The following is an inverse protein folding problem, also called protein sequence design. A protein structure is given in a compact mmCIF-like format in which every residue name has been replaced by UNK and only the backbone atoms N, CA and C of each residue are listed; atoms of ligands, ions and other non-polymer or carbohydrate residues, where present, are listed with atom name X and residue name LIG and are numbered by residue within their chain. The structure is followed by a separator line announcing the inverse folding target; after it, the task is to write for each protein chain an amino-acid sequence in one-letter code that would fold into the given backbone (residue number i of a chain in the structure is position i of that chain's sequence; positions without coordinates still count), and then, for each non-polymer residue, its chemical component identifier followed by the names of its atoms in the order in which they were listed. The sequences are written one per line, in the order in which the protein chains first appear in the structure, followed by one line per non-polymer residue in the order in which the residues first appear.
data_IF_054176907104
#
_entry.id   IF_054176907104
#
_cell.length_a   1.000
_cell.length_b   1.000
_cell.length_c   1.000
_cell.angle_alpha   90.00
_cell.angle_beta   90.00
_cell.angle_gamma   90.00
#
_symmetry.space_group_name_H-M   'P 1'
#
loop_
_entity.id
_entity.type
_entity.pdbx_description
1 polymer ?
#
# COMPACT_ATOMS: atom_id res chain seq x y z
N UNK A 1 -19.98 -15.14 5.51
CA UNK A 1 -18.52 -14.89 5.32
C UNK A 1 -18.13 -12.77 5.31
N UNK A 2 -18.31 -12.46 6.73
CA UNK A 2 -17.84 -11.33 6.62
C UNK A 2 -16.76 -10.99 5.40
N UNK A 3 -17.27 -9.84 5.08
CA UNK A 3 -15.85 -8.86 3.24
C UNK A 3 -14.41 -8.60 4.48
N UNK A 4 -13.30 -8.44 4.21
CA UNK A 4 -12.29 -8.03 5.00
C UNK A 4 -12.89 -6.66 5.36
N UNK A 5 -12.94 -5.63 6.51
CA UNK A 5 -13.26 -4.16 6.11
C UNK A 5 -12.34 -3.75 5.62
N UNK A 6 -12.27 -3.15 4.83
CA UNK A 6 -11.32 -2.37 4.21
C UNK A 6 -10.04 -1.21 4.98
N UNK A 7 -9.25 -1.37 4.58
CA UNK A 7 -8.17 -1.09 5.75
C UNK A 7 -7.81 0.65 5.36
N UNK A 8 -6.87 1.74 5.93
CA UNK A 8 -6.36 2.77 5.09
C UNK A 8 -4.53 2.21 5.15
N UNK A 9 -4.69 2.57 3.75
CA UNK A 9 -2.89 2.27 3.73
C UNK A 9 -1.89 3.84 3.29
N UNK A 10 -0.76 3.88 3.59
CA UNK A 10 -0.48 5.35 3.19
C UNK A 10 0.89 5.09 2.32
N UNK A 11 0.52 5.74 1.55
CA UNK A 11 1.46 5.71 0.38
C UNK A 11 2.85 6.67 0.53
N UNK A 12 4.37 6.15 0.75
CA UNK A 12 5.08 6.96 1.13
C UNK A 12 5.72 7.10 -0.59
N UNK A 13 5.93 8.44 -0.75
CA UNK A 13 7.10 8.83 -1.97
C UNK A 13 7.80 9.94 -1.50
N UNK A 14 9.03 10.31 -2.54
CA UNK A 14 10.10 11.14 -2.31
C UNK A 14 9.04 12.69 -2.05
N UNK A 15 9.71 13.12 -0.67
CA UNK A 15 8.90 14.84 -0.05
C UNK A 15 7.50 14.45 0.11
N UNK A 16 6.77 13.55 0.02
CA UNK A 16 5.66 13.22 0.41
C UNK A 16 4.33 12.20 0.90
N UNK A 17 3.36 12.07 1.67
CA UNK A 17 2.64 10.72 1.89
C UNK A 17 1.59 11.23 1.46
N UNK A 18 0.50 9.82 1.23
CA UNK A 18 -1.07 10.22 1.07
C UNK A 18 -1.86 9.11 1.43
N UNK A 19 -2.73 8.85 2.39
CA UNK A 19 -3.91 7.96 2.28
C UNK A 19 -4.41 7.43 1.07
N UNK A 20 -5.02 6.18 0.90
CA UNK A 20 -5.55 5.44 0.13
C UNK A 20 -6.51 4.44 0.98
N UNK A 21 -7.53 4.39 0.63
CA UNK A 21 -8.89 3.39 1.29
C UNK A 21 -8.67 2.15 0.47
N UNK A 22 -8.35 0.71 1.09
CA UNK A 22 -7.91 -0.54 0.23
C UNK A 22 -9.72 -1.51 0.54
N UNK A 23 -10.45 -1.80 -0.24
CA UNK A 23 -11.65 -2.40 -0.23
C UNK A 23 -11.58 -3.71 -0.26
N UNK A 24 -10.59 -4.32 0.58
CA UNK A 24 -10.69 -5.94 1.41
C UNK A 24 -10.83 -6.56 0.09
N UNK A 25 -10.93 -6.31 -1.47
CA UNK A 25 -11.23 -7.65 -2.39
C UNK A 25 -10.13 -8.68 -2.62
N UNK A 26 -8.86 -7.84 -1.95
CA UNK A 26 -8.00 -8.86 -2.12
C UNK A 26 -7.08 -8.71 -0.75
N UNK A 27 -5.89 -9.40 -0.72
CA UNK A 27 -4.85 -9.23 0.90
C UNK A 27 -4.14 -7.56 0.82
N UNK A 28 -4.63 -6.81 1.64
CA UNK A 28 -3.94 -5.96 1.63
C UNK A 28 -2.35 -5.77 1.33
N UNK A 29 -1.62 -6.74 1.37
CA UNK A 29 0.22 -6.53 0.43
C UNK A 29 -0.28 -6.89 -1.28
N UNK A 30 -1.39 -8.02 -1.49
CA UNK A 30 -1.72 -7.66 -3.01
C UNK A 30 -2.74 -6.55 -3.68
N UNK A 31 -2.88 -5.75 -2.82
CA UNK A 31 -3.65 -4.45 -3.00
C UNK A 31 -2.12 -3.31 -3.04
N UNK A 32 -1.59 -3.48 -2.08
CA UNK A 32 -0.49 -2.02 -2.06
C UNK A 32 0.16 -2.81 -3.20
N UNK A 33 0.37 -3.92 -4.02
CA UNK A 33 1.79 -4.32 -4.98
C UNK A 33 0.74 -3.74 -6.58
N UNK A 34 -0.49 -3.94 -6.13
CA UNK A 34 -1.08 -3.50 -7.38
C UNK A 34 -1.39 -2.21 -7.50
N UNK A 35 -1.47 -1.34 -6.20
CA UNK A 35 -1.30 0.00 -6.41
C UNK A 35 0.18 1.06 -7.03
N UNK A 36 1.05 0.14 -6.43
CA UNK A 36 2.55 0.16 -6.43
C UNK A 36 2.82 0.56 -7.91
N UNK A 37 2.47 -1.03 -8.27
CA UNK A 37 2.35 -0.80 -10.14
C UNK A 37 1.56 0.75 -10.92
N UNK A 38 0.76 1.00 -10.81
CA UNK A 38 -0.08 1.87 -11.27
C UNK A 38 0.15 3.89 -10.61
N UNK A 39 1.02 3.18 -9.72
CA UNK A 39 1.64 4.64 -9.32
C UNK A 39 3.10 4.67 -8.86
N UNK A 40 3.66 5.07 -10.34
CA UNK A 40 5.44 5.28 -10.24
C UNK A 40 5.85 6.04 -9.45
N UNK A 41 6.80 5.78 -8.93
CA UNK A 41 7.41 6.53 -7.50
C UNK A 41 7.13 6.46 -6.57
N UNK A 42 6.23 5.71 -5.98
CA UNK A 42 5.87 4.76 -4.79
C UNK A 42 7.37 3.73 -4.08
N UNK A 43 7.68 4.52 -3.21
CA UNK A 43 9.10 3.81 -2.42
C UNK A 43 8.35 2.94 -1.84
N UNK A 44 7.30 2.91 -0.39
CA UNK A 44 6.80 1.87 0.04
C UNK A 44 5.18 2.19 0.73
N UNK A 45 4.65 1.30 1.06
CA UNK A 45 3.20 1.37 1.40
C UNK A 45 3.27 0.86 2.69
N UNK A 46 2.68 1.33 3.76
CA UNK A 46 2.52 0.97 4.83
C UNK A 46 0.89 1.44 5.18
N UNK A 47 0.12 0.26 6.62
CA UNK A 47 -0.73 0.33 7.05
C UNK A 47 -0.69 1.76 8.36
N UNK A 48 -1.93 1.90 9.05
CA UNK A 48 -2.21 2.53 9.74
C UNK A 48 -1.26 2.96 10.95
N UNK A 49 -0.60 1.67 10.91
CA UNK A 49 -0.28 0.69 12.53
C UNK A 49 1.72 0.59 12.09
N UNK A 50 2.13 1.41 10.79
CA UNK A 50 3.41 1.06 10.52
C UNK A 50 3.57 -0.09 9.94
N UNK A 51 3.04 -0.86 9.66
CA UNK A 51 2.97 -2.71 9.23
C UNK A 51 3.63 -2.28 7.77
N UNK A 52 4.19 -2.62 7.03
CA UNK A 52 5.05 -2.58 5.64
C UNK A 52 4.49 -3.31 4.65
N UNK A 53 3.53 -3.46 4.07
CA UNK A 53 2.67 -3.78 2.88
C UNK A 53 3.54 -3.75 1.68
N UNK A 54 3.89 -3.23 1.20
CA UNK A 54 4.90 -3.22 0.24
C UNK A 54 6.07 -2.36 0.32
N UNK A 55 6.96 -2.56 -0.34
CA UNK A 55 8.08 -1.70 -0.41
C UNK A 55 8.88 -1.81 -2.00
N UNK A 56 9.58 -0.66 -2.36
CA UNK A 56 10.12 -1.07 -3.60
C UNK A 56 11.04 -2.20 -3.74
N UNK A 57 11.73 -2.91 -4.64
CA UNK A 57 13.18 -3.40 -4.39
C UNK A 57 14.09 -2.30 -4.79
N UNK A 58 15.12 -2.84 -4.10
CA UNK A 58 16.47 -1.89 -3.69
C UNK A 58 17.01 -2.40 -5.27
N UNK A 59 17.23 -1.86 -6.36
CA UNK A 59 18.28 -2.20 -7.54
C UNK A 59 19.40 -2.63 -7.28
N UNK A 60 19.69 -3.71 -7.16
CA UNK A 60 21.24 -4.34 -6.33
C UNK A 60 22.89 -4.07 -8.07
#
# INVERSE_FOLDING_TARGET
MTAPAGITAIFFREGMFYPVKFMGSKSPADEAADHAALNPGTMRIEDTSGNVLWKKALDS
#
